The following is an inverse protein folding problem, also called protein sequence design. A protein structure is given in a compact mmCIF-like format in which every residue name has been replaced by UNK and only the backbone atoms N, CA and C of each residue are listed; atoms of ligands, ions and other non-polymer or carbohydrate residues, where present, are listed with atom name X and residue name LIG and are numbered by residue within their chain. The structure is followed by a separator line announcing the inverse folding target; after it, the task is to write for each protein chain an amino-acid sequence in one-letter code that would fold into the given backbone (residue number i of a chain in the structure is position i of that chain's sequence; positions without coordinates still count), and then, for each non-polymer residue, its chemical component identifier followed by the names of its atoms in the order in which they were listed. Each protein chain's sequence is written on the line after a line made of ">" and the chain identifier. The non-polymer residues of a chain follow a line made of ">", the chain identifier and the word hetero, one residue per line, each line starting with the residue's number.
data_IF_454241422526
#
_entry.id   IF_454241422526
#
_cell.length_a   1.000
_cell.length_b   1.000
_cell.length_c   1.000
_cell.angle_alpha   90.00
_cell.angle_beta   90.00
_cell.angle_gamma   90.00
#
_symmetry.space_group_name_H-M   'P 1'
#
loop_
_entity.id
_entity.type
_entity.pdbx_description
1 polymer ?
#
# COMPACT_ATOMS: atom_id res chain seq x y z
N UNK A 1 -17.48 -25.25 7.21
CA UNK A 1 -17.57 -24.84 6.03
C UNK A 1 -16.15 -24.11 6.31
N UNK A 2 -15.25 -23.91 5.13
CA UNK A 2 -14.33 -22.45 5.31
C UNK A 2 -14.07 -21.50 4.64
N UNK A 3 -14.18 -20.69 4.99
CA UNK A 3 -14.27 -18.89 4.87
C UNK A 3 -13.73 -19.00 3.40
N UNK A 4 -13.60 -18.86 2.09
CA UNK A 4 -13.42 -19.03 1.01
C UNK A 4 -12.77 -17.56 1.16
N UNK A 5 -11.10 -17.31 1.35
CA UNK A 5 -10.62 -16.22 0.92
C UNK A 5 -10.10 -16.09 -0.38
N UNK A 6 -10.62 -15.42 -1.24
CA UNK A 6 -10.15 -15.14 -2.78
C UNK A 6 -8.89 -13.75 -2.50
N UNK A 7 -7.85 -14.15 -2.73
CA UNK A 7 -6.36 -13.37 -3.42
C UNK A 7 -6.55 -12.59 -4.81
N UNK A 8 -7.03 -11.22 -4.79
CA UNK A 8 -6.49 -10.62 -6.37
C UNK A 8 -5.54 -10.32 -6.01
N UNK A 9 -4.82 -9.87 -7.06
CA UNK A 9 -3.88 -8.97 -7.44
C UNK A 9 -3.76 -7.76 -8.17
N UNK A 10 -3.23 -6.83 -8.05
CA UNK A 10 -3.49 -5.63 -8.71
C UNK A 10 -2.29 -5.02 -9.55
N UNK A 11 -1.73 -5.13 -10.70
CA UNK A 11 -0.57 -4.79 -11.02
C UNK A 11 -0.30 -3.30 -10.84
N UNK A 12 1.00 -2.75 -10.42
CA UNK A 12 1.73 -1.34 -9.96
C UNK A 12 2.72 -1.73 -10.99
N UNK A 13 2.53 -0.65 -11.49
CA UNK A 13 3.77 -0.15 -13.18
C UNK A 13 4.84 0.80 -12.94
N UNK A 14 5.48 1.12 -13.94
CA UNK A 14 6.65 1.95 -14.20
C UNK A 14 6.38 2.85 -15.26
N UNK A 15 6.56 3.79 -15.67
CA UNK A 15 6.55 4.58 -16.62
C UNK A 15 6.52 4.13 -18.20
N UNK A 16 7.11 3.05 -18.11
CA UNK A 16 8.11 2.35 -19.29
C UNK A 16 6.26 1.02 -19.56
N UNK A 17 5.36 0.81 -18.84
CA UNK A 17 4.14 0.19 -18.52
C UNK A 17 4.63 -0.95 -17.97
N UNK A 18 6.46 -1.40 -17.50
CA UNK A 18 6.87 -2.40 -17.07
C UNK A 18 6.52 -2.87 -15.39
N UNK A 19 5.85 -4.01 -15.57
CA UNK A 19 5.68 -4.36 -13.96
C UNK A 19 6.41 -4.24 -12.80
N UNK A 20 6.38 -3.83 -11.76
CA UNK A 20 7.12 -3.19 -10.65
C UNK A 20 6.82 -4.15 -9.49
N UNK A 21 5.59 -4.12 -9.16
CA UNK A 21 5.02 -4.75 -8.16
C UNK A 21 3.64 -4.79 -8.26
N UNK A 22 2.92 -5.77 -6.97
CA UNK A 22 1.45 -6.40 -7.04
C UNK A 22 1.34 -5.37 -5.93
N UNK A 23 -0.01 -5.22 -5.49
CA UNK A 23 -0.53 -4.93 -4.90
C UNK A 23 -1.33 -6.21 -4.11
N UNK A 24 -1.50 -6.67 -3.14
CA UNK A 24 -2.51 -7.87 -2.53
C UNK A 24 -3.90 -7.39 -1.94
N UNK A 25 -4.83 -7.53 -2.64
CA UNK A 25 -5.95 -7.22 -2.28
C UNK A 25 -7.02 -8.60 -1.46
N UNK A 26 -6.97 -8.51 -0.25
CA UNK A 26 -7.78 -10.17 0.26
C UNK A 26 -8.89 -9.56 0.35
N UNK A 27 -10.17 -10.63 -0.52
CA UNK A 27 -11.27 -10.45 -0.48
C UNK A 27 -12.22 -11.12 0.39
N UNK A 28 -12.39 -11.16 2.07
CA UNK A 28 -13.50 -12.15 2.44
C UNK A 28 -14.55 -12.10 2.57
N UNK A 29 -15.34 -13.12 2.11
CA UNK A 29 -16.52 -13.11 1.68
C UNK A 29 -17.61 -12.65 2.62
N UNK A 30 -17.73 -11.51 2.02
CA UNK A 30 -19.27 -10.54 2.82
C UNK A 30 -20.17 -11.90 3.91
N UNK A 31 -19.68 -11.60 5.27
CA UNK A 31 -20.86 -11.78 6.22
C UNK A 31 -20.49 -11.29 8.03
N UNK A 32 -19.24 -10.90 7.67
CA UNK A 32 -18.87 -9.90 9.06
C UNK A 32 -19.29 -8.55 9.13
N UNK A 33 -20.68 -8.09 9.84
CA UNK A 33 -20.94 -7.35 9.96
C UNK A 33 -20.78 -6.27 11.37
N UNK A 34 -20.11 -5.64 11.83
CA UNK A 34 -19.08 -5.30 13.07
C UNK A 34 -17.94 -5.93 13.22
N UNK A 35 -16.90 -4.96 13.20
CA UNK A 35 -15.49 -5.38 13.52
C UNK A 35 -15.14 -4.70 14.60
N UNK A 36 -14.59 -5.98 15.56
CA UNK A 36 -14.12 -5.69 16.58
C UNK A 36 -12.33 -5.56 16.63
N UNK A 37 -11.73 -5.32 17.31
CA UNK A 37 -10.13 -5.32 17.33
C UNK A 37 -9.62 -6.99 16.78
N UNK A 38 -10.03 -7.42 17.55
CA UNK A 38 -9.71 -9.08 17.56
C UNK A 38 -9.88 -9.55 16.12
N UNK A 39 -11.00 -9.07 15.18
CA UNK A 39 -11.10 -9.50 13.76
C UNK A 39 -10.54 -8.73 12.97
N UNK A 40 -10.18 -7.54 13.47
CA UNK A 40 -8.74 -6.78 12.39
C UNK A 40 -7.76 -7.93 12.74
N UNK A 41 -7.29 -7.87 14.34
CA UNK A 41 -6.11 -8.68 13.69
C UNK A 41 -5.64 -9.96 13.33
N UNK A 42 -6.96 -10.64 13.36
CA UNK A 42 -7.83 -12.36 12.74
C UNK A 42 -7.37 -11.89 11.29
N UNK A 43 -7.66 -11.00 10.60
CA UNK A 43 -7.85 -10.71 9.39
C UNK A 43 -6.41 -9.93 8.47
N UNK A 44 -5.56 -9.40 9.15
CA UNK A 44 -4.17 -9.33 8.99
C UNK A 44 -3.59 -10.33 9.27
N UNK A 45 -3.70 -11.16 10.17
CA UNK A 45 -3.39 -12.91 10.39
C UNK A 45 -2.88 -13.58 9.37
N UNK A 46 -4.53 -13.59 8.54
CA UNK A 46 -4.99 -14.22 7.72
C UNK A 46 -4.39 -13.92 6.57
N UNK A 47 -3.81 -12.30 6.23
CA UNK A 47 -3.39 -11.78 5.28
C UNK A 47 -1.99 -12.18 5.19
N UNK A 48 -1.34 -12.11 6.35
CA UNK A 48 -0.09 -12.41 6.42
C UNK A 48 0.43 -13.69 5.75
N UNK A 49 -0.88 -14.78 6.71
CA UNK A 49 -0.52 -16.23 6.23
C UNK A 49 -0.82 -16.88 5.03
N UNK A 50 -1.84 -16.03 4.34
CA UNK A 50 -2.29 -16.09 2.99
C UNK A 50 -0.94 -15.99 2.29
N UNK A 51 -0.62 -14.66 2.37
CA UNK A 51 0.61 -14.01 1.56
C UNK A 51 2.17 -15.25 1.65
N UNK A 52 2.45 -15.94 2.89
CA UNK A 52 3.33 -17.05 2.63
C UNK A 52 3.23 -18.24 1.97
N UNK A 53 1.68 -18.72 2.17
CA UNK A 53 0.98 -19.74 1.37
C UNK A 53 1.50 -19.65 0.23
N UNK A 54 2.02 -18.63 -0.73
CA UNK A 54 1.78 -18.46 -2.09
C UNK A 54 3.33 -18.92 -2.27
N UNK A 55 3.89 -19.17 -1.38
CA UNK A 55 5.27 -19.76 -1.18
C UNK A 55 6.71 -19.28 -1.68
N UNK A 56 7.68 -19.72 -1.36
CA UNK A 56 9.08 -19.35 -1.78
C UNK A 56 9.58 -19.06 -3.14
N UNK A 57 8.73 -19.20 -3.68
CA UNK A 57 9.48 -19.25 -5.40
C UNK A 57 9.08 -17.53 -5.91
N UNK A 58 9.65 -16.87 -4.76
CA UNK A 58 10.22 -15.03 -4.99
C UNK A 58 8.65 -14.29 -5.57
N UNK A 59 7.84 -14.44 -4.50
CA UNK A 59 6.21 -13.72 -4.31
C UNK A 59 6.39 -12.90 -5.56
N UNK A 60 4.84 -13.39 -6.56
CA UNK A 60 4.65 -12.75 -7.70
C UNK A 60 5.65 -12.16 -8.67
N UNK A 61 6.67 -13.35 -9.02
CA UNK A 61 7.60 -13.32 -10.32
C UNK A 61 8.55 -12.34 -9.58
N UNK A 62 9.26 -12.43 -8.49
CA UNK A 62 10.30 -11.82 -7.46
C UNK A 62 9.87 -9.75 -7.38
N UNK A 63 8.42 -9.82 -7.49
CA UNK A 63 8.21 -8.33 -7.69
C UNK A 63 7.56 -8.26 -6.17
N UNK A 64 7.92 -6.84 -5.57
CA UNK A 64 7.34 -6.33 -4.47
C UNK A 64 6.06 -6.61 -4.10
N UNK A 65 5.19 -7.39 -3.20
CA UNK A 65 3.92 -7.50 -2.66
C UNK A 65 3.56 -6.31 -1.61
N UNK A 66 2.98 -5.62 -2.20
CA UNK A 66 2.25 -4.05 -1.31
C UNK A 66 1.00 -5.08 -0.40
N UNK A 67 0.90 -4.72 1.27
CA UNK A 67 -0.35 -5.51 1.44
C UNK A 67 -0.47 -4.54 2.74
N UNK A 68 -2.23 -4.43 2.95
CA UNK A 68 -2.18 -3.46 3.26
C UNK A 68 -3.00 -3.70 5.03
N UNK A 69 -2.27 -2.72 5.44
CA UNK A 69 -2.01 -3.08 7.33
C UNK A 69 -2.84 -2.48 8.23
N UNK A 70 -3.68 -2.88 9.02
CA UNK A 70 -4.42 -1.82 10.00
C UNK A 70 -3.56 -1.73 11.39
N UNK A 71 -4.13 -1.03 12.05
CA UNK A 71 -3.13 -0.68 13.33
C UNK A 71 -2.86 -1.94 14.27
N UNK A 72 -3.93 -2.93 14.48
CA UNK A 72 -3.58 -4.02 15.29
C UNK A 72 -2.65 -4.92 14.35
N UNK A 73 -2.93 -4.85 13.10
CA UNK A 73 -1.36 -6.01 12.79
C UNK A 73 -0.06 -5.35 12.35
N UNK A 74 -0.25 -3.56 11.93
CA UNK A 74 1.18 -3.15 12.15
C UNK A 74 2.22 -3.24 13.43
N UNK A 75 0.72 -3.36 14.29
CA UNK A 75 1.29 -3.45 16.08
C UNK A 75 1.76 -5.11 16.28
N UNK A 76 1.27 -6.05 15.27
CA UNK A 76 1.61 -7.72 16.41
C UNK A 76 3.29 -7.72 15.22
N UNK A 77 3.33 -8.88 15.94
CA UNK A 77 4.54 -9.39 15.01
C UNK A 77 4.49 -10.47 14.22
N UNK A 78 3.57 -10.77 13.99
CA UNK A 78 2.95 -11.32 12.74
C UNK A 78 3.19 -10.42 11.21
N UNK A 79 3.76 -9.41 11.18
CA UNK A 79 4.13 -8.80 10.20
C UNK A 79 5.57 -9.58 10.02
N UNK A 80 6.42 -9.35 10.82
CA UNK A 80 7.67 -10.04 11.30
C UNK A 80 8.29 -11.29 10.13
N UNK A 81 7.23 -11.69 10.25
CA UNK A 81 6.89 -13.61 9.55
C UNK A 81 6.97 -12.84 7.94
N UNK A 82 6.81 -11.73 7.44
CA UNK A 82 7.42 -11.68 5.80
C UNK A 82 8.87 -11.31 5.58
N UNK A 83 9.45 -11.67 4.57
CA UNK A 83 10.63 -11.59 4.14
C UNK A 83 10.37 -9.83 3.88
N UNK A 84 11.11 -8.95 4.78
CA UNK A 84 11.01 -7.64 4.57
C UNK A 84 11.60 -7.39 3.05
N UNK A 85 12.33 -7.67 2.45
CA UNK A 85 13.20 -7.81 0.94
C UNK A 85 11.96 -7.70 -0.35
N UNK A 86 10.73 -8.48 -0.03
CA UNK A 86 9.49 -8.66 -0.43
C UNK A 86 8.43 -8.45 -0.64
N UNK A 87 8.22 -7.44 0.70
CA UNK A 87 7.10 -6.67 1.17
C UNK A 87 7.37 -5.21 1.21
N UNK A 88 6.33 -4.54 0.66
CA UNK A 88 6.16 -2.55 1.28
C UNK A 88 4.35 -3.35 1.78
N UNK A 89 4.19 -2.69 3.21
CA UNK A 89 3.40 -2.50 4.22
C UNK A 89 2.74 -0.98 4.01
N UNK A 90 1.63 -1.12 3.43
CA UNK A 90 0.55 -0.21 3.09
C UNK A 90 0.19 0.37 4.51
N UNK A 91 0.18 2.06 5.23
CA UNK A 91 -0.45 1.73 6.28
C UNK A 91 -1.59 2.98 5.92
N UNK A 92 -2.85 2.26 5.98
CA UNK A 92 -4.42 2.76 6.07
C UNK A 92 -4.32 4.21 5.95
N UNK A 93 -5.33 5.04 5.68
CA UNK A 93 -5.44 6.46 5.93
C UNK A 93 -6.34 6.64 6.88
N UNK A 94 -6.98 4.86 7.42
CA UNK A 94 -7.83 5.03 8.46
C UNK A 94 -6.67 4.49 10.29
N UNK A 95 -5.68 4.75 9.85
CA UNK A 95 -4.55 4.44 10.88
C UNK A 95 -4.19 5.73 11.60
N UNK A 96 -4.69 5.91 13.12
CA UNK A 96 -3.97 6.88 13.58
C UNK A 96 -2.49 7.24 14.11
N UNK A 97 -2.38 8.06 13.33
CA UNK A 97 -0.75 8.84 13.48
C UNK A 97 -0.68 8.78 15.06
N UNK A 98 0.40 7.81 15.60
CA UNK A 98 0.17 7.79 17.26
C UNK A 98 1.79 7.99 17.74
N UNK A 99 2.28 8.61 18.68
CA UNK A 99 3.77 8.48 19.20
C UNK A 99 4.18 6.87 18.89
N UNK A 100 3.33 6.03 19.80
CA UNK A 100 3.40 4.76 19.66
C UNK A 100 3.26 3.50 18.14
N UNK A 101 2.47 3.90 17.20
CA UNK A 101 2.95 3.91 15.84
C UNK A 101 4.08 4.45 14.97
N UNK A 102 4.31 5.28 15.18
CA UNK A 102 5.66 6.22 14.96
C UNK A 102 6.78 5.20 15.30
N UNK A 103 7.33 4.87 16.55
CA UNK A 103 8.14 4.22 17.39
C UNK A 103 8.11 2.27 16.57
N UNK A 104 6.86 2.12 16.23
CA UNK A 104 6.65 0.46 15.80
C UNK A 104 6.90 0.76 14.22
N UNK A 105 6.87 1.80 13.48
CA UNK A 105 7.24 2.26 12.22
C UNK A 105 8.85 2.20 11.87
N UNK A 106 9.67 2.97 13.21
CA UNK A 106 10.61 3.09 12.91
C UNK A 106 11.68 1.69 13.41
N UNK A 107 10.82 0.82 14.47
CA UNK A 107 11.49 -0.68 14.75
C UNK A 107 11.41 -1.13 13.31
N UNK A 108 10.05 -1.68 13.17
CA UNK A 108 10.22 -2.32 11.68
C UNK A 108 11.45 -2.07 10.60
N UNK A 109 11.41 -0.40 10.03
CA UNK A 109 12.14 -0.01 9.34
C UNK A 109 13.63 -0.84 9.61
N UNK A 110 14.24 -0.51 11.06
CA UNK A 110 15.21 -1.00 11.63
C UNK A 110 15.74 -2.67 11.33
N UNK A 111 14.67 -3.29 10.95
CA UNK A 111 14.62 -4.51 10.52
C UNK A 111 14.33 -4.56 8.69
N UNK A 112 14.63 -3.57 8.36
CA UNK A 112 15.18 -3.78 6.56
C UNK A 112 13.23 -3.70 6.18
N UNK A 113 12.19 -3.31 6.82
CA UNK A 113 10.79 -3.28 6.20
C UNK A 113 10.54 -2.07 5.49
N UNK A 114 9.88 -1.88 4.74
CA UNK A 114 9.70 -0.73 3.66
C UNK A 114 7.65 0.14 3.71
N UNK A 115 8.06 1.13 3.64
CA UNK A 115 6.01 1.23 3.51
C UNK A 115 5.61 2.23 2.89
N UNK A 116 4.62 2.30 2.93
CA UNK A 116 3.57 3.28 1.88
C UNK A 116 2.83 3.97 2.64
N UNK A 117 2.18 5.07 2.49
CA UNK A 117 0.86 5.48 3.24
C UNK A 117 0.27 5.60 1.99
N UNK A 118 -1.00 4.76 2.19
CA UNK A 118 -2.10 4.73 1.10
C UNK A 118 -3.20 5.78 1.25
N UNK A 119 -3.76 6.14 0.16
CA UNK A 119 -5.25 7.08 -0.24
C UNK A 119 -4.30 8.71 0.31
N UNK A 120 -3.23 8.87 0.59
CA UNK A 120 -2.50 10.02 1.23
C UNK A 120 -3.35 10.83 1.00
N UNK A 121 -3.41 12.22 1.50
CA UNK A 121 -4.24 13.34 1.87
C UNK A 121 -3.22 14.12 2.33
N UNK A 122 -2.91 15.52 1.88
CA UNK A 122 -1.82 16.60 3.04
C UNK A 122 -2.20 17.15 3.99
N UNK A 123 -2.24 16.19 4.72
CA UNK A 123 -2.95 16.53 5.82
C UNK A 123 -1.62 16.40 7.41
N UNK A 124 -1.56 17.31 8.31
CA UNK A 124 -0.58 17.65 9.23
C UNK A 124 -0.21 16.61 9.96
N UNK A 125 -1.41 15.04 10.07
CA UNK A 125 -1.20 14.16 10.93
C UNK A 125 0.21 13.46 10.41
N UNK A 126 -0.15 13.15 9.12
CA UNK A 126 0.97 12.48 8.54
C UNK A 126 2.23 12.79 7.76
N UNK A 127 2.79 14.10 8.65
CA UNK A 127 3.97 14.47 8.39
C UNK A 127 5.16 13.59 8.86
N UNK A 128 4.47 13.83 10.13
CA UNK A 128 5.89 12.52 11.24
C UNK A 128 6.28 11.09 10.22
N UNK A 129 5.46 10.58 9.56
CA UNK A 129 5.71 9.26 8.84
C UNK A 129 6.23 9.50 7.69
N UNK A 130 6.17 10.93 6.69
CA UNK A 130 6.99 11.08 5.23
C UNK A 130 8.21 10.90 5.46
N UNK A 131 8.96 10.97 6.68
CA UNK A 131 10.86 10.76 6.55
C UNK A 131 11.50 8.87 6.57
N UNK A 132 9.61 8.36 6.93
CA UNK A 132 9.84 6.92 7.43
C UNK A 132 9.26 6.03 5.99
N UNK A 133 8.51 6.60 5.33
CA UNK A 133 7.92 5.75 3.88
C UNK A 133 8.78 5.86 2.90
N UNK A 134 8.45 4.38 2.07
CA UNK A 134 9.56 4.61 0.86
C UNK A 134 8.52 4.82 -0.23
N UNK A 135 7.28 4.88 -0.15
CA UNK A 135 5.98 5.01 -1.16
C UNK A 135 5.13 6.47 -0.63
N UNK A 136 4.39 7.19 -1.47
CA UNK A 136 3.22 7.41 -1.18
C UNK A 136 2.37 7.21 -1.93
N UNK A 137 0.95 6.79 -1.87
CA UNK A 137 0.51 6.51 -2.76
C UNK A 137 -0.93 7.39 -2.82
N UNK A 138 -1.35 8.15 -4.11
CA UNK A 138 -2.41 8.96 -4.75
C UNK A 138 -3.40 8.71 -5.36
N UNK A 139 -4.74 8.57 -4.67
CA UNK A 139 -5.63 8.35 -6.07
C UNK A 139 -5.73 9.64 -6.63
N UNK A 140 -5.44 9.32 -7.57
CA UNK A 140 -5.92 10.87 -9.01
C UNK A 140 -7.41 10.69 -9.31
N UNK A 141 -8.35 10.23 -9.33
CA UNK A 141 -9.85 9.84 -9.98
C UNK A 141 -10.06 10.80 -8.50
N UNK A 142 -10.09 10.61 -7.64
CA UNK A 142 -10.77 11.96 -6.80
C UNK A 142 -10.22 13.35 -6.65
N UNK A 143 -8.62 12.95 -6.61
CA UNK A 143 -8.19 14.25 -6.60
C UNK A 143 -7.65 15.01 -8.14
N UNK A 144 -8.49 16.54 -8.05
CA UNK A 144 -8.08 17.08 -9.38
C UNK A 144 -6.50 16.99 -9.84
N UNK A 145 -5.91 17.57 -10.93
CA UNK A 145 -4.77 17.86 -11.21
C UNK A 145 -3.91 18.41 -10.74
N UNK A 146 -3.87 19.45 -10.11
CA UNK A 146 -3.98 20.91 -9.73
C UNK A 146 -3.76 20.37 -8.11
N UNK A 147 -4.52 19.37 -7.06
CA UNK A 147 -4.23 18.99 -6.12
C UNK A 147 -2.80 18.02 -6.06
N UNK A 148 -3.09 16.95 -6.64
CA UNK A 148 -1.67 16.38 -6.91
C UNK A 148 -0.55 16.92 -7.33
N UNK A 149 -0.27 17.42 -7.82
CA UNK A 149 0.87 18.75 -7.74
C UNK A 149 1.06 19.64 -6.82
N UNK A 150 0.06 19.98 -5.96
CA UNK A 150 0.36 20.77 -4.59
C UNK A 150 0.38 20.00 -3.60
N UNK A 151 -0.22 18.53 -3.81
CA UNK A 151 0.42 17.71 -2.87
C UNK A 151 1.87 17.41 -2.86
N UNK A 152 2.27 16.82 -4.13
CA UNK A 152 3.68 16.37 -4.19
C UNK A 152 4.58 17.81 -4.03
N UNK A 153 4.61 19.13 -4.45
CA UNK A 153 4.92 20.08 -4.01
C UNK A 153 5.46 20.56 -2.79
N UNK A 154 3.97 20.09 -1.64
CA UNK A 154 4.38 20.32 -0.37
C UNK A 154 5.23 19.50 0.48
N UNK A 155 4.79 17.86 0.30
CA UNK A 155 5.39 17.03 0.69
C UNK A 155 6.91 17.05 0.93
N UNK A 156 7.20 17.20 -0.83
CA UNK A 156 9.02 16.93 -1.26
C UNK A 156 9.95 17.25 -0.41
N UNK A 157 9.85 18.17 0.34
CA UNK A 157 10.70 19.02 1.93
C UNK A 157 11.03 17.76 2.62
N UNK A 158 10.09 17.22 2.84
CA UNK A 158 10.26 15.99 3.81
C UNK A 158 9.98 14.25 3.45
N UNK A 159 9.81 14.04 2.17
CA UNK A 159 9.95 13.26 1.51
C UNK A 159 10.80 12.65 0.22
N UNK A 160 11.59 11.62 0.62
CA UNK A 160 12.43 11.07 -0.59
C UNK A 160 11.79 9.95 -1.34
N UNK A 161 10.57 9.17 -1.40
CA UNK A 161 10.34 7.86 -1.83
C UNK A 161 9.73 8.52 -3.26
N UNK A 162 9.45 7.37 -3.40
CA UNK A 162 8.84 7.61 -5.11
C UNK A 162 6.95 7.55 -4.94
N UNK A 163 6.33 8.11 -5.47
CA UNK A 163 5.03 8.18 -5.61
C UNK A 163 4.64 7.36 -6.40
N UNK A 164 3.04 6.84 -6.07
CA UNK A 164 2.27 6.04 -7.01
C UNK A 164 0.97 6.35 -7.10
N UNK A 165 0.45 6.97 -8.33
CA UNK A 165 -0.93 6.91 -8.98
C UNK A 165 -1.87 6.11 -9.19
N UNK A 166 -2.85 6.15 -7.91
CA UNK A 166 -3.66 5.13 -7.98
C UNK A 166 -5.31 5.24 -8.72
N UNK A 167 -6.14 4.34 -9.32
CA UNK A 167 -7.24 4.65 -9.61
C UNK A 167 -6.92 5.04 -11.30
N UNK A 168 -5.98 5.04 -12.01
CA UNK A 168 -5.60 5.36 -13.01
C UNK A 168 -6.53 4.89 -13.98
N UNK A 169 -7.75 5.50 -14.63
CA UNK A 169 -8.46 4.99 -15.45
C UNK A 169 -8.33 5.32 -17.24
N UNK A 170 -7.54 6.28 -17.61
CA UNK A 170 -7.27 6.50 -18.85
C UNK A 170 -5.53 6.98 -19.26
N UNK A 171 -5.14 6.96 -20.74
CA UNK A 171 -4.28 7.55 -20.63
C UNK A 171 -3.88 8.91 -20.49
N UNK A 172 -4.63 9.84 -20.70
CA UNK A 172 -4.20 11.00 -20.34
C UNK A 172 -4.19 11.26 -18.99
N UNK A 173 -4.83 10.55 -18.20
CA UNK A 173 -4.74 10.85 -16.29
C UNK A 173 -2.98 10.30 -16.33
N UNK A 174 -2.45 8.72 -17.14
CA UNK A 174 -1.29 8.34 -16.95
C UNK A 174 -0.43 9.56 -17.41
N UNK A 175 -0.37 10.16 -18.42
CA UNK A 175 0.23 11.27 -18.83
C UNK A 175 0.60 12.13 -18.43
N UNK A 176 -0.88 13.06 -17.74
CA UNK A 176 -0.95 13.54 -16.90
C UNK A 176 0.30 13.48 -15.60
N UNK A 177 -0.31 12.21 -14.89
CA UNK A 177 0.74 12.05 -13.87
C UNK A 177 2.34 12.14 -13.93
N UNK A 178 2.74 11.20 -15.12
CA UNK A 178 3.98 11.52 -15.21
C UNK A 178 4.64 12.72 -15.34
N UNK A 179 3.81 13.67 -15.95
CA UNK A 179 4.24 14.93 -16.13
C UNK A 179 4.64 15.57 -14.56
N UNK A 180 3.82 15.10 -13.90
CA UNK A 180 3.98 15.63 -12.35
C UNK A 180 4.80 14.74 -11.46
N UNK A 181 5.39 14.01 -12.68
CA UNK A 181 6.94 13.46 -11.51
C UNK A 181 6.24 11.90 -10.98
N UNK A 182 5.12 11.47 -11.17
CA UNK A 182 4.95 10.25 -10.53
C UNK A 182 5.65 8.90 -11.48
N UNK A 183 6.31 8.55 -10.35
CA UNK A 183 6.94 7.16 -11.23
C UNK A 183 5.84 5.67 -10.74
N UNK A 184 5.62 5.71 -10.27
CA UNK A 184 4.58 4.49 -10.70
C UNK A 184 3.01 4.74 -10.59
N UNK A 185 2.33 3.60 -11.28
CA UNK A 185 0.78 3.78 -11.56
C UNK A 185 -0.10 2.36 -11.21
N UNK A 186 -0.92 2.72 -10.94
CA UNK A 186 -2.05 1.52 -10.36
C UNK A 186 -3.44 1.94 -11.06
N UNK A 187 -4.35 1.51 -12.02
CA UNK A 187 -5.34 1.66 -12.39
C UNK A 187 -5.60 0.72 -13.50
N UNK A 188 -7.60 1.06 -13.91
CA UNK A 188 -7.75 0.21 -14.49
C UNK A 188 -7.40 -0.06 -16.14
N UNK A 189 -6.37 1.26 -16.78
CA UNK A 189 -5.77 1.89 -17.41
C UNK A 189 -4.85 0.23 -18.03
N UNK A 190 -4.19 -0.19 -16.93
CA UNK A 190 -3.17 -1.50 -17.09
C UNK A 190 -3.55 -2.45 -16.76
N UNK A 191 -4.48 -2.57 -16.31
CA UNK A 191 -4.88 -4.29 -16.06
C UNK A 191 -6.17 -4.45 -15.54
N UNK A 192 -7.02 -5.23 -15.89
CA UNK A 192 -8.77 -5.30 -14.93
C UNK A 192 -8.12 -6.20 -14.16
N UNK A 193 -9.02 -6.31 -12.34
CA UNK A 193 -8.24 -7.15 -11.84
C UNK A 193 -9.09 -8.42 -12.48
N UNK A 194 -7.94 -9.30 -12.43
CA UNK A 194 -8.22 -11.00 -12.55
C UNK A 194 -8.54 -11.47 -11.33
N UNK A 195 -10.06 -12.09 -11.49
CA UNK A 195 -10.41 -13.05 -10.36
C UNK A 195 -10.02 -14.55 -10.70
#
# INVERSE_FOLDING_TARGET
>A
MGKETFLARQPIVDADHRLFAYELLFRQSLNAVSANVTSQLQAGVEVISNTLCLGPEWLLHGKLAFINLDEATLMSDFVCLLPPHHVVYEILETVPVTPVLIARIRELRQLGYRFALDDFVCLDEYRPLLPMVDFVKLDVLEQPPEKTMEIIAHIQLNFSGQFIAEKVESREMFDMCRHCGIQYFQGYYFAHPEN
#
